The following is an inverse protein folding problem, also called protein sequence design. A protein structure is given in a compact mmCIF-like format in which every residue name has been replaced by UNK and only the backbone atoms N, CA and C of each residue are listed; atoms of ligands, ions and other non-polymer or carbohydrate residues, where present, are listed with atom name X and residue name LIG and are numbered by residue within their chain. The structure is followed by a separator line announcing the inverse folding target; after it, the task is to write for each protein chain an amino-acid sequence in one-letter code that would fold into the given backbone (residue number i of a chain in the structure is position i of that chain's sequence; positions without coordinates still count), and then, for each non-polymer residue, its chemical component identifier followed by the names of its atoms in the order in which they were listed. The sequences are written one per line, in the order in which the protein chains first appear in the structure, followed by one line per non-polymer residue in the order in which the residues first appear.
data_IF_699622404653
#
_entry.id   IF_699622404653
#
_cell.length_a   1.000
_cell.length_b   1.000
_cell.length_c   1.000
_cell.angle_alpha   90.00
_cell.angle_beta   90.00
_cell.angle_gamma   90.00
#
_symmetry.space_group_name_H-M   'P 1'
#
loop_
_entity.id
_entity.type
_entity.pdbx_description
1 polymer ?
#
# COMPACT_ATOMS: atom_id res chain seq x y z
N UNK A 1 -20.74 -5.67 -8.63
CA UNK A 1 -20.36 -4.21 -8.00
C UNK A 1 -18.90 -3.79 -8.26
N UNK A 2 -18.51 -4.31 -6.95
CA UNK A 2 -16.79 -4.46 -6.17
C UNK A 2 -15.82 -4.83 -7.47
N UNK A 3 -16.25 -6.35 -8.30
CA UNK A 3 -15.70 -6.91 -8.83
C UNK A 3 -15.73 -6.45 -10.15
N UNK A 4 -16.29 -5.56 -10.65
CA UNK A 4 -16.29 -4.62 -11.76
C UNK A 4 -15.20 -3.14 -11.98
N UNK A 5 -15.99 -2.94 -10.42
CA UNK A 5 -14.79 -1.44 -10.24
C UNK A 5 -12.94 -1.91 -9.81
N UNK A 6 -13.24 -2.96 -9.59
CA UNK A 6 -11.36 -3.79 -9.32
C UNK A 6 -10.96 -3.62 -11.12
N UNK A 7 -12.00 -4.55 -11.56
CA UNK A 7 -11.44 -4.66 -12.88
C UNK A 7 -10.92 -3.86 -14.21
N UNK A 8 -12.02 -2.57 -13.76
CA UNK A 8 -11.73 -1.54 -14.59
C UNK A 8 -10.26 -0.65 -13.85
N UNK A 9 -9.89 -0.63 -12.71
CA UNK A 9 -8.92 -0.17 -11.94
C UNK A 9 -7.47 -0.96 -12.28
N UNK A 10 -7.40 -2.08 -12.01
CA UNK A 10 -6.69 -2.73 -12.62
C UNK A 10 -6.47 -3.21 -14.32
N UNK A 11 -7.39 -2.96 -15.08
CA UNK A 11 -7.06 -2.85 -16.31
C UNK A 11 -6.53 -1.22 -17.05
N UNK A 12 -6.61 -0.48 -16.29
CA UNK A 12 -6.21 0.69 -16.59
C UNK A 12 -4.68 0.81 -16.24
N UNK A 13 -4.60 0.25 -14.76
CA UNK A 13 -3.13 0.49 -14.73
C UNK A 13 -1.95 -0.32 -15.20
N UNK A 14 -2.22 -2.01 -15.89
CA UNK A 14 -1.64 -2.67 -16.60
C UNK A 14 -1.54 -2.47 -17.95
N UNK A 15 -2.92 -1.64 -18.45
CA UNK A 15 -2.70 -1.43 -20.34
C UNK A 15 -1.70 0.08 -20.27
N UNK A 16 -1.75 0.89 -18.80
CA UNK A 16 -0.58 2.12 -18.79
C UNK A 16 0.73 1.14 -18.60
N UNK A 17 0.84 0.04 -18.04
CA UNK A 17 2.58 -0.47 -17.91
C UNK A 17 2.81 -1.33 -19.28
N UNK A 18 1.51 -1.93 -20.19
CA UNK A 18 2.15 -2.35 -20.95
C UNK A 18 2.25 -1.05 -22.36
N UNK A 19 1.81 -0.05 -22.17
CA UNK A 19 1.94 1.19 -22.95
C UNK A 19 3.34 1.62 -22.76
N UNK A 20 3.88 1.75 -21.79
CA UNK A 20 5.23 2.04 -21.82
C UNK A 20 6.05 0.96 -22.38
N UNK A 21 5.97 -0.64 -22.49
CA UNK A 21 6.59 -1.07 -23.05
C UNK A 21 6.54 -1.00 -24.71
N UNK A 22 5.37 -0.80 -25.28
CA UNK A 22 5.14 -0.33 -26.16
C UNK A 22 5.61 0.62 -27.44
N UNK A 23 5.84 2.03 -26.15
CA UNK A 23 5.98 3.07 -26.96
C UNK A 23 7.54 3.42 -27.10
N UNK A 24 8.26 2.68 -26.12
CA UNK A 24 9.35 2.22 -26.14
C UNK A 24 10.21 1.63 -26.98
N UNK A 25 9.21 0.08 -27.47
CA UNK A 25 9.39 -0.62 -28.27
C UNK A 25 9.93 0.19 -29.54
N UNK A 26 8.59 0.94 -29.73
CA UNK A 26 8.07 1.49 -31.14
C UNK A 26 9.37 2.51 -31.16
N UNK A 27 10.18 3.53 -30.60
CA UNK A 27 10.75 4.48 -30.29
C UNK A 27 12.44 3.88 -30.72
N UNK A 28 12.82 2.48 -30.48
CA UNK A 28 13.76 1.94 -30.57
C UNK A 28 14.08 1.08 -31.93
N UNK A 29 12.28 1.13 -32.59
CA UNK A 29 12.79 0.45 -33.91
C UNK A 29 12.36 -1.16 -33.27
N UNK A 30 11.75 -1.43 -32.50
CA UNK A 30 11.45 -2.85 -31.74
C UNK A 30 10.13 -3.06 -32.85
N UNK A 31 9.79 -4.23 -33.60
CA UNK A 31 8.94 -4.24 -33.81
C UNK A 31 7.55 -5.31 -32.87
N UNK A 32 6.34 -4.52 -32.21
CA UNK A 32 5.40 -4.44 -32.06
C UNK A 32 4.25 -6.14 -32.68
N UNK A 33 4.14 -6.88 -32.26
CA UNK A 33 3.32 -7.79 -32.88
C UNK A 33 1.77 -7.80 -32.79
N UNK A 34 1.71 -7.54 -31.35
CA UNK A 34 0.46 -7.47 -31.16
C UNK A 34 0.66 -6.51 -29.63
N UNK A 35 -0.51 -5.35 -29.28
CA UNK A 35 -0.67 -4.62 -28.16
C UNK A 35 -2.39 -4.86 -27.79
N UNK A 36 -2.74 -5.49 -26.70
CA UNK A 36 -3.47 -6.16 -26.48
C UNK A 36 -4.09 -5.51 -25.26
N UNK A 37 -5.13 -5.31 -25.36
CA UNK A 37 -6.59 -4.78 -23.88
C UNK A 37 -7.13 -6.45 -23.35
N UNK A 38 -6.33 -7.26 -22.00
CA UNK A 38 -7.24 -8.33 -21.59
C UNK A 38 -6.19 -9.69 -21.87
N UNK A 39 -6.87 -10.31 -21.58
CA UNK A 39 -6.30 -11.68 -21.61
C UNK A 39 -7.83 -12.90 -22.54
N UNK A 40 -7.14 -13.99 -22.86
CA UNK A 40 -7.83 -15.04 -23.42
C UNK A 40 -7.87 -14.97 -25.09
N UNK A 41 -9.34 -15.09 -25.28
CA UNK A 41 -9.51 -15.40 -26.85
C UNK A 41 -9.53 -13.61 -27.00
N UNK A 42 -9.37 -13.55 -28.84
CA UNK A 42 -9.66 -12.27 -29.01
C UNK A 42 -11.03 -11.89 -29.28
N UNK A 43 -11.88 -11.06 -29.11
CA UNK A 43 -13.03 -10.15 -29.64
C UNK A 43 -12.82 -9.48 -30.79
N UNK A 44 -11.95 -8.85 -30.33
CA UNK A 44 -12.04 -7.52 -31.85
C UNK A 44 -10.33 -7.56 -31.92
N UNK A 45 -10.30 -7.02 -33.31
CA UNK A 45 -8.57 -6.96 -33.62
C UNK A 45 -8.79 -5.77 -34.94
N UNK A 46 -7.53 -4.95 -34.68
CA UNK A 46 -7.35 -4.20 -36.14
C UNK A 46 -5.56 -3.98 -36.23
N UNK A 47 -5.30 -4.26 -37.61
CA UNK A 47 -4.32 -4.00 -37.67
C UNK A 47 -3.54 -2.79 -38.05
N UNK A 48 -2.58 -1.88 -37.52
CA UNK A 48 -2.20 -0.38 -38.05
C UNK A 48 -0.70 -0.37 -37.56
N UNK A 49 -0.10 0.43 -39.07
CA UNK A 49 1.39 0.16 -38.27
C UNK A 49 1.85 -0.80 -38.34
N UNK A 50 1.61 -2.03 -38.76
CA UNK A 50 2.64 -3.39 -38.71
C UNK A 50 2.29 -3.80 -36.91
N UNK A 51 1.09 -3.23 -36.22
CA UNK A 51 0.91 -3.53 -35.40
C UNK A 51 -0.21 -3.95 -34.72
N UNK A 52 -0.97 -5.56 -34.42
CA UNK A 52 -1.78 -5.75 -34.12
C UNK A 52 -2.65 -5.26 -32.68
N UNK A 53 -3.46 -4.52 -32.97
CA UNK A 53 -4.85 -4.02 -31.90
C UNK A 53 -5.63 -4.75 -31.53
N UNK A 54 -5.57 -5.54 -30.27
CA UNK A 54 -6.70 -6.55 -29.81
C UNK A 54 -7.27 -6.41 -28.63
N UNK A 55 -8.66 -6.68 -28.40
CA UNK A 55 -9.88 -6.41 -27.47
C UNK A 55 -9.59 -8.05 -26.84
N UNK A 56 -9.55 -8.27 -25.80
CA UNK A 56 -9.78 -10.21 -25.34
C UNK A 56 -10.71 -10.01 -24.38
N UNK A 57 -11.06 -11.51 -24.40
CA UNK A 57 -12.61 -11.79 -23.54
C UNK A 57 -12.28 -11.13 -22.37
N UNK A 58 -11.85 -11.94 -21.36
CA UNK A 58 -11.57 -11.47 -19.95
C UNK A 58 -10.40 -9.97 -19.89
N UNK A 59 -11.37 -8.63 -19.29
CA UNK A 59 -10.86 -7.25 -19.46
C UNK A 59 -9.90 -7.35 -18.42
N UNK A 60 -9.04 -8.32 -17.97
CA UNK A 60 -8.06 -8.38 -16.78
C UNK A 60 -6.68 -8.33 -17.48
N UNK A 61 -6.10 -7.35 -17.42
CA UNK A 61 -4.22 -7.11 -18.14
C UNK A 61 -4.38 -7.04 -19.25
N UNK A 62 -3.45 -7.31 -19.65
CA UNK A 62 -2.85 -6.54 -21.34
C UNK A 62 -1.75 -7.19 -21.58
N UNK A 63 -1.19 -7.16 -22.65
CA UNK A 63 0.10 -7.96 -23.47
C UNK A 63 0.81 -7.11 -24.49
N UNK A 64 1.77 -6.78 -24.36
CA UNK A 64 2.92 -6.07 -25.47
C UNK A 64 3.93 -6.89 -26.13
N UNK A 65 3.49 -8.13 -27.07
CA UNK A 65 4.15 -8.83 -27.62
C UNK A 65 5.14 -8.53 -28.89
N UNK A 66 6.46 -8.42 -28.81
CA UNK A 66 7.22 -7.80 -29.19
C UNK A 66 8.13 -9.03 -30.03
N UNK A 67 8.50 -8.67 -31.20
CA UNK A 67 9.33 -9.52 -32.14
C UNK A 67 10.62 -9.98 -31.62
N UNK A 68 10.86 -11.16 -31.28
CA UNK A 68 12.33 -11.83 -30.78
C UNK A 68 12.34 -11.43 -29.45
N UNK A 69 11.08 -11.51 -27.91
CA UNK A 69 11.31 -11.36 -26.95
C UNK A 69 11.36 -12.71 -26.38
N UNK A 70 10.91 -13.39 -26.56
CA UNK A 70 10.48 -15.08 -25.79
C UNK A 70 10.94 -16.15 -26.97
N UNK A 71 11.69 -15.71 -27.84
CA UNK A 71 12.43 -16.79 -29.18
C UNK A 71 13.81 -16.47 -29.05
N UNK A 72 14.49 -16.96 -29.79
CA UNK A 72 15.92 -16.83 -30.70
C UNK A 72 16.08 -15.99 -31.81
N UNK A 73 14.97 -14.89 -32.20
CA UNK A 73 15.04 -14.71 -33.57
C UNK A 73 15.74 -13.19 -33.07
N UNK A 74 16.82 -13.13 -33.96
CA UNK A 74 17.71 -11.99 -33.86
C UNK A 74 18.05 -11.23 -35.31
N UNK A 75 16.37 -11.34 -36.30
CA UNK A 75 16.37 -10.51 -37.70
C UNK A 75 15.92 -9.10 -36.91
N UNK A 76 16.37 -8.62 -38.48
CA UNK A 76 15.98 -6.84 -37.78
C UNK A 76 14.72 -6.67 -37.56
N UNK A 77 14.70 -5.40 -36.06
CA UNK A 77 13.75 -5.15 -35.94
C UNK A 77 12.81 -6.06 -34.53
N UNK A 78 13.85 -7.27 -34.05
CA UNK A 78 13.44 -7.81 -33.06
C UNK A 78 14.39 -7.69 -31.99
N UNK A 79 13.43 -7.91 -30.88
CA UNK A 79 13.77 -7.41 -29.48
C UNK A 79 15.25 -7.75 -29.25
N UNK A 80 15.71 -8.99 -29.72
CA UNK A 80 16.98 -10.01 -29.43
C UNK A 80 18.35 -9.01 -30.24
N UNK A 81 17.58 -8.56 -31.47
CA UNK A 81 18.45 -7.28 -32.21
C UNK A 81 18.59 -6.20 -31.60
N UNK A 82 17.94 -5.67 -30.84
CA UNK A 82 18.43 -4.31 -30.62
C UNK A 82 19.61 -4.47 -29.54
N UNK A 83 20.12 -2.90 -29.15
CA UNK A 83 21.01 -2.70 -28.52
C UNK A 83 20.78 -3.14 -27.49
N UNK A 84 21.40 -3.35 -25.83
CA UNK A 84 21.57 -3.76 -24.61
C UNK A 84 20.44 -2.54 -24.28
N UNK A 85 20.47 -1.07 -24.15
CA UNK A 85 20.59 0.05 -23.75
C UNK A 85 19.24 0.31 -24.57
N UNK A 86 18.49 -0.16 -25.61
CA UNK A 86 17.53 0.01 -25.87
C UNK A 86 16.34 -1.21 -25.28
N UNK A 87 16.73 -2.29 -25.40
CA UNK A 87 16.38 -3.52 -24.42
C UNK A 87 15.96 -2.95 -22.62
N UNK A 88 16.89 -2.40 -22.28
CA UNK A 88 16.82 -1.97 -20.73
C UNK A 88 15.58 -0.76 -20.98
N UNK A 89 16.06 0.38 -22.02
CA UNK A 89 14.76 1.11 -22.00
C UNK A 89 13.58 0.70 -22.04
N UNK A 90 13.51 -0.47 -22.99
CA UNK A 90 11.79 -1.07 -23.39
C UNK A 90 11.33 -1.96 -21.73
N UNK A 91 12.10 -2.35 -21.46
CA UNK A 91 11.91 -2.82 -19.87
C UNK A 91 11.65 -2.08 -18.86
N UNK A 92 12.20 -1.12 -18.40
CA UNK A 92 12.13 -0.39 -17.71
C UNK A 92 10.90 0.38 -17.45
N UNK A 93 10.33 0.25 -19.12
CA UNK A 93 9.19 1.79 -19.39
C UNK A 93 8.29 1.09 -18.68
N UNK A 94 7.81 -0.21 -18.45
CA UNK A 94 6.47 -0.61 -17.92
C UNK A 94 6.50 -0.18 -16.29
N UNK A 95 6.86 0.07 -15.95
CA UNK A 95 7.22 0.28 -14.19
C UNK A 95 7.28 1.98 -14.22
N UNK A 96 7.92 2.57 -15.19
CA UNK A 96 8.46 3.92 -15.10
C UNK A 96 6.81 4.65 -15.97
N UNK A 97 5.91 4.03 -16.53
CA UNK A 97 4.66 4.47 -16.93
C UNK A 97 3.60 3.96 -15.52
N UNK A 98 3.58 3.23 -15.18
CA UNK A 98 2.71 3.01 -13.95
C UNK A 98 3.51 4.22 -12.40
N UNK A 99 4.19 4.44 -12.68
CA UNK A 99 4.92 6.21 -11.78
C UNK A 99 4.22 7.42 -11.96
N UNK A 100 4.44 7.24 -13.85
CA UNK A 100 3.70 8.66 -14.38
C UNK A 100 2.44 8.40 -14.08
N UNK A 101 1.53 7.29 -14.59
CA UNK A 101 0.47 6.99 -14.35
C UNK A 101 -0.21 7.42 -12.78
N UNK A 102 -0.07 6.90 -12.01
CA UNK A 102 0.08 6.95 -10.02
C UNK A 102 0.56 8.89 -9.88
N UNK A 103 1.39 9.68 -10.87
CA UNK A 103 1.56 10.69 -10.60
C UNK A 103 0.54 11.58 -11.21
N UNK A 104 0.20 11.19 -12.54
CA UNK A 104 -0.94 11.84 -12.89
C UNK A 104 -2.70 11.80 -12.33
N UNK A 105 -3.06 10.42 -12.11
CA UNK A 105 -3.95 10.31 -10.72
C UNK A 105 -3.63 11.35 -9.57
N UNK A 106 -2.60 11.30 -8.94
CA UNK A 106 -2.17 12.32 -7.56
C UNK A 106 -2.37 13.34 -7.79
N UNK A 107 -1.97 14.24 -9.21
CA UNK A 107 -2.65 15.66 -9.63
C UNK A 107 -3.46 16.02 -9.48
N UNK A 108 -4.71 14.97 -10.47
CA UNK A 108 -5.93 15.15 -10.24
C UNK A 108 -6.48 15.21 -8.52
N UNK A 109 -6.26 14.32 -7.62
CA UNK A 109 -6.70 14.34 -6.25
C UNK A 109 -6.23 15.36 -5.13
N UNK A 110 -4.87 15.99 -5.94
CA UNK A 110 -4.12 17.09 -5.22
C UNK A 110 -4.72 18.04 -5.87
N UNK A 111 -5.39 18.46 -7.11
CA UNK A 111 -5.94 19.59 -7.68
C UNK A 111 -7.36 19.53 -7.26
N UNK A 112 -8.24 18.76 -6.93
CA UNK A 112 -9.43 18.74 -6.61
C UNK A 112 -9.73 18.77 -4.38
N UNK A 113 -9.02 18.05 -4.27
CA UNK A 113 -8.77 18.00 -2.79
C UNK A 113 -7.76 18.72 -1.71
N UNK A 114 -6.43 19.30 -2.32
CA UNK A 114 -5.76 19.16 -1.93
C UNK A 114 -4.23 18.63 -1.65
N UNK A 115 -3.30 18.98 -0.58
CA UNK A 115 -2.37 17.90 0.20
C UNK A 115 -2.75 17.98 1.74
N UNK A 116 -2.22 17.10 2.42
CA UNK A 116 -2.16 17.30 4.29
C UNK A 116 -1.26 17.36 4.58
N UNK A 117 -1.08 18.44 5.18
CA UNK A 117 0.34 19.41 5.62
C UNK A 117 0.62 18.16 6.90
N UNK A 118 1.87 18.10 7.45
CA UNK A 118 2.30 17.87 8.34
C UNK A 118 2.25 18.45 9.70
N UNK A 119 0.94 19.35 9.98
CA UNK A 119 0.97 20.83 10.65
C UNK A 119 0.21 20.15 12.10
N UNK A 120 0.82 20.68 13.24
CA UNK A 120 0.66 20.37 14.82
C UNK A 120 -0.86 21.13 14.57
N UNK A 121 -2.20 20.30 15.04
CA UNK A 121 -3.39 21.15 15.28
C UNK A 121 -3.60 21.43 16.57
N UNK A 122 -2.96 20.50 17.70
CA UNK A 122 -3.23 20.64 18.92
C UNK A 122 -1.58 20.13 20.17
N UNK A 123 -1.25 20.88 20.74
CA UNK A 123 -0.21 20.48 21.64
C UNK A 123 -0.96 20.27 23.32
N UNK A 124 -1.06 19.10 24.04
CA UNK A 124 -1.63 19.21 25.34
C UNK A 124 -0.71 20.27 26.34
N UNK A 125 -1.22 21.28 26.48
CA UNK A 125 -0.38 22.20 27.74
C UNK A 125 0.17 21.72 29.15
N UNK A 126 1.42 22.33 29.52
CA UNK A 126 1.70 21.38 30.43
C UNK A 126 2.74 19.89 29.57
N UNK A 127 2.51 19.14 28.91
CA UNK A 127 3.24 18.44 28.61
C UNK A 127 4.48 18.32 27.53
N UNK A 128 5.32 17.32 27.57
CA UNK A 128 7.02 17.65 27.74
C UNK A 128 7.06 18.28 26.00
N UNK A 129 6.35 17.73 25.21
CA UNK A 129 6.34 18.59 23.69
C UNK A 129 5.73 19.82 23.70
N UNK A 130 4.70 20.56 24.69
CA UNK A 130 4.55 22.24 24.84
C UNK A 130 5.71 22.58 25.62
N UNK A 131 6.18 21.84 26.79
CA UNK A 131 7.69 22.42 27.60
C UNK A 131 9.01 22.52 26.73
N UNK A 132 8.96 21.70 25.66
CA UNK A 132 10.12 21.93 24.81
C UNK A 132 9.94 22.82 23.30
N UNK A 133 8.22 23.69 23.65
CA UNK A 133 8.62 24.66 22.71
C UNK A 133 7.33 24.48 21.29
N UNK A 134 6.67 23.26 21.56
CA UNK A 134 5.79 22.83 20.30
C UNK A 134 4.70 23.57 20.16
N UNK A 135 3.48 24.01 19.22
CA UNK A 135 2.54 24.64 19.53
C UNK A 135 1.50 24.44 18.11
N UNK A 136 0.94 24.16 18.45
CA UNK A 136 -0.78 24.47 17.51
C UNK A 136 0.13 25.28 16.24
N UNK A 137 -0.47 25.10 14.77
CA UNK A 137 -0.22 25.67 13.70
C UNK A 137 1.56 25.67 13.24
N UNK A 138 2.48 24.64 14.25
CA UNK A 138 3.89 24.34 13.60
C UNK A 138 3.83 23.07 12.48
N UNK A 139 4.47 23.44 11.68
CA UNK A 139 4.51 22.33 10.52
C UNK A 139 5.87 21.28 10.65
N UNK A 140 5.44 20.09 10.71
CA UNK A 140 6.58 19.03 11.16
C UNK A 140 7.68 18.93 10.02
N UNK A 141 8.82 19.35 9.88
CA UNK A 141 9.35 18.83 8.48
C UNK A 141 10.60 17.36 8.58
N UNK A 142 10.61 16.71 9.68
CA UNK A 142 12.08 16.35 10.41
C UNK A 142 11.17 15.56 11.50
N UNK A 143 11.28 13.77 11.72
CA UNK A 143 10.59 13.12 12.86
C UNK A 143 11.39 11.77 12.72
N UNK A 144 12.09 12.04 14.35
CA UNK A 144 13.03 10.75 14.36
C UNK A 144 14.28 10.44 13.40
N UNK A 145 14.55 11.40 12.98
CA UNK A 145 15.79 11.40 11.38
C UNK A 145 15.07 11.29 10.11
N UNK A 146 13.27 11.09 10.31
CA UNK A 146 13.02 10.81 9.01
C UNK A 146 11.99 11.99 8.74
N UNK A 147 12.36 12.89 7.31
CA UNK A 147 11.88 13.92 6.28
C UNK A 147 10.11 13.87 6.13
N UNK A 148 9.62 14.57 6.90
CA UNK A 148 8.21 14.54 6.68
C UNK A 148 7.81 15.93 5.86
N UNK A 149 6.78 15.21 4.78
CA UNK A 149 6.76 16.06 3.57
C UNK A 149 5.11 16.67 4.02
N UNK A 150 3.86 15.20 3.91
CA UNK A 150 2.69 14.95 4.14
C UNK A 150 2.63 14.30 5.73
N UNK A 151 1.10 14.99 6.12
CA UNK A 151 0.72 14.09 7.26
C UNK A 151 1.30 12.73 7.49
N UNK A 152 0.75 11.82 6.28
CA UNK A 152 0.67 10.63 6.05
C UNK A 152 1.98 10.02 6.27
N UNK A 153 2.87 10.98 5.86
CA UNK A 153 4.55 10.22 6.32
C UNK A 153 4.67 9.93 7.63
N UNK A 154 3.72 11.02 8.33
CA UNK A 154 3.97 10.93 10.22
C UNK A 154 3.46 9.71 10.68
N UNK A 155 2.39 9.54 10.14
CA UNK A 155 1.18 8.51 10.08
C UNK A 155 1.29 7.03 9.65
N UNK A 156 2.31 7.10 9.06
CA UNK A 156 3.15 5.91 8.27
C UNK A 156 4.14 5.41 9.03
N UNK A 157 4.76 6.47 9.55
CA UNK A 157 5.93 5.73 10.71
C UNK A 157 5.29 6.02 12.13
N UNK A 158 4.16 6.51 12.68
CA UNK A 158 3.62 5.79 13.98
C UNK A 158 3.10 4.27 13.39
N UNK A 159 2.62 4.38 12.64
CA UNK A 159 1.91 2.96 12.25
C UNK A 159 2.83 1.51 12.09
N UNK A 160 3.93 1.81 11.31
CA UNK A 160 4.91 0.91 11.02
C UNK A 160 5.70 0.74 11.91
N UNK A 161 6.51 1.73 12.73
CA UNK A 161 7.68 1.69 13.77
C UNK A 161 7.26 2.13 15.42
N UNK A 162 5.77 2.93 15.23
CA UNK A 162 5.33 3.40 17.20
C UNK A 162 6.19 3.91 17.33
N UNK A 163 5.83 4.59 18.34
CA UNK A 163 6.90 5.23 18.92
C UNK A 163 8.28 4.29 20.30
N UNK A 164 9.11 3.71 19.89
CA UNK A 164 10.02 2.92 20.58
C UNK A 164 10.64 3.57 21.85
N UNK A 165 11.34 4.49 21.33
CA UNK A 165 12.07 5.32 22.59
C UNK A 165 10.81 6.48 23.05
N UNK A 166 10.95 6.64 24.99
CA UNK A 166 10.61 8.15 24.92
C UNK A 166 11.09 9.30 24.45
N UNK A 167 12.14 9.31 24.26
CA UNK A 167 13.09 10.43 23.59
C UNK A 167 12.30 10.65 22.13
N UNK A 168 11.80 12.03 21.67
CA UNK A 168 10.99 12.06 20.74
C UNK A 168 12.25 13.69 20.25
N UNK A 169 12.60 13.48 18.92
CA UNK A 169 13.43 14.22 18.42
C UNK A 169 12.57 14.68 16.92
N UNK A 170 12.27 16.18 16.89
CA UNK A 170 11.71 16.56 15.73
C UNK A 170 12.38 17.96 15.26
N UNK A 171 11.82 18.60 14.09
CA UNK A 171 12.32 19.59 13.59
C UNK A 171 10.97 19.63 13.06
N UNK A 172 10.07 20.76 13.39
CA UNK A 172 9.61 22.01 12.85
C UNK A 172 9.63 23.52 12.73
N UNK A 173 9.04 23.37 11.69
CA UNK A 173 8.76 25.23 10.92
C UNK A 173 7.62 26.19 11.55
N UNK A 174 8.07 27.16 12.11
CA UNK A 174 7.08 28.59 12.78
C UNK A 174 7.49 29.75 11.99
N UNK A 175 6.87 30.55 11.01
CA UNK A 175 6.96 31.45 10.50
C UNK A 175 8.45 31.84 9.28
N UNK A 176 7.77 30.62 8.80
CA UNK A 176 9.74 30.57 7.95
C UNK A 176 10.70 29.64 8.67
N UNK A 177 10.30 29.81 9.81
CA UNK A 177 11.94 29.10 10.24
C UNK A 177 11.86 28.00 11.20
N UNK A 178 13.12 27.16 10.86
CA UNK A 178 13.00 25.75 11.34
C UNK A 178 14.11 25.85 12.97
N UNK A 179 13.13 25.11 13.74
CA UNK A 179 13.46 24.80 14.85
C UNK A 179 13.69 23.69 15.37
N UNK A 180 14.67 22.99 16.11
CA UNK A 180 14.71 21.35 16.50
C UNK A 180 14.44 21.11 17.96
N UNK A 181 14.20 20.16 18.16
CA UNK A 181 13.44 20.00 19.91
C UNK A 181 13.70 18.25 19.84
N UNK A 182 14.31 18.44 21.16
CA UNK A 182 14.16 17.19 21.87
C UNK A 182 14.17 16.90 23.12
N UNK A 183 12.53 15.92 23.06
CA UNK A 183 12.02 16.12 24.97
C UNK A 183 11.48 14.33 24.64
N UNK A 184 11.47 14.20 26.19
CA UNK A 184 11.16 13.14 26.81
C UNK A 184 9.93 13.19 26.78
N UNK A 185 8.80 12.29 26.16
CA UNK A 185 7.74 11.76 25.81
C UNK A 185 7.02 10.85 27.55
N UNK A 186 5.60 11.51 27.51
CA UNK A 186 5.03 10.84 28.49
C UNK A 186 5.45 9.65 28.14
N UNK A 187 5.36 8.29 29.17
CA UNK A 187 4.76 7.10 28.92
C UNK A 187 4.40 5.96 30.16
N UNK A 188 3.26 5.14 30.10
CA UNK A 188 2.54 4.77 30.97
C UNK A 188 2.21 2.99 30.36
N UNK A 189 2.61 2.48 31.46
CA UNK A 189 2.43 0.98 31.32
C UNK A 189 1.23 0.13 31.25
N UNK A 190 0.32 0.16 30.63
CA UNK A 190 -1.08 -0.41 31.02
C UNK A 190 -0.95 -2.14 30.94
N UNK A 191 -2.01 -2.90 31.00
CA UNK A 191 -2.30 -3.74 30.36
C UNK A 191 -3.39 -3.78 29.69
N UNK A 192 -2.71 -3.87 27.81
CA UNK A 192 -3.86 -4.06 27.06
C UNK A 192 -4.39 -5.92 26.09
N UNK A 193 -5.68 -5.68 25.83
CA UNK A 193 -5.21 -6.63 24.98
C UNK A 193 -5.34 -6.74 23.94
N UNK A 194 -5.12 -5.82 23.13
CA UNK A 194 -4.50 -5.03 21.94
C UNK A 194 -5.75 -5.31 20.77
N UNK A 195 -6.47 -4.85 20.51
CA UNK A 195 -7.56 -4.37 19.70
C UNK A 195 -8.08 -3.12 19.86
N UNK A 196 -8.75 -2.32 18.60
CA UNK A 196 -9.62 -1.25 18.53
C UNK A 196 -10.79 -1.73 18.25
N UNK A 197 -11.97 -1.12 18.63
CA UNK A 197 -13.16 -0.89 18.39
C UNK A 197 -14.07 -0.10 18.15
N UNK A 198 -15.06 0.28 17.84
CA UNK A 198 -16.05 1.52 17.61
C UNK A 198 -16.29 2.33 18.79
N UNK A 199 -15.98 3.75 18.80
CA UNK A 199 -16.66 4.05 19.79
C UNK A 199 -17.58 4.27 20.10
N UNK A 200 -18.50 4.25 19.21
CA UNK A 200 -19.90 4.71 18.82
C UNK A 200 -20.96 3.25 18.75
N UNK A 201 -21.55 3.31 19.15
CA UNK A 201 -22.82 1.81 18.68
C UNK A 201 -22.59 0.52 19.30
N UNK A 202 -22.54 -0.45 18.16
CA UNK A 202 -21.86 -1.86 18.91
C UNK A 202 -20.42 -1.98 18.94
N UNK A 203 -20.22 -2.49 20.19
CA UNK A 203 -18.38 -2.71 19.95
C UNK A 203 -17.76 -3.68 19.11
N UNK A 204 -18.06 -3.17 17.63
CA UNK A 204 -17.18 -3.82 16.69
C UNK A 204 -16.03 -3.67 16.94
N UNK A 205 -15.14 -4.77 16.40
CA UNK A 205 -13.35 -4.56 16.66
C UNK A 205 -13.19 -4.37 15.30
N UNK A 206 -12.67 -3.11 14.77
CA UNK A 206 -12.36 -2.46 13.67
C UNK A 206 -11.03 -2.74 13.29
N UNK A 207 -9.86 -3.41 14.59
CA UNK A 207 -8.85 -3.74 14.31
C UNK A 207 -8.12 -4.59 15.05
N UNK A 208 -7.30 -5.53 15.07
CA UNK A 208 -6.37 -6.36 15.86
C UNK A 208 -5.24 -6.22 16.22
N UNK A 209 -4.18 -6.11 16.88
CA UNK A 209 -2.83 -5.34 16.87
C UNK A 209 -1.96 -6.79 16.62
N UNK A 210 -0.86 -6.36 15.55
CA UNK A 210 -0.11 -7.74 15.58
C UNK A 210 0.54 -7.74 16.51
N UNK A 211 0.63 -9.27 17.03
CA UNK A 211 0.92 -9.48 18.13
C UNK A 211 0.50 -9.89 19.55
N UNK A 212 -1.00 -9.08 19.35
CA UNK A 212 -1.45 -9.16 20.83
C UNK A 212 -1.99 -10.14 20.91
N UNK A 213 -2.32 -10.32 22.83
CA UNK A 213 -2.75 -11.62 22.52
C UNK A 213 -4.85 -11.84 22.59
N UNK A 214 -4.67 -11.24 21.80
CA UNK A 214 -6.52 -11.12 21.37
C UNK A 214 -6.09 -11.36 19.84
N UNK A 215 -5.19 -11.61 19.00
CA UNK A 215 -4.69 -11.85 17.93
C UNK A 215 -4.29 -13.22 18.03
N UNK A 216 -3.58 -13.74 19.16
CA UNK A 216 -3.02 -15.43 19.51
C UNK A 216 -4.36 -16.04 20.06
N UNK A 217 -5.51 -15.18 20.02
CA UNK A 217 -6.55 -15.91 20.69
C UNK A 217 -7.58 -16.37 19.99
N UNK A 218 -7.56 -15.85 18.05
CA UNK A 218 -7.90 -15.96 17.06
C UNK A 218 -9.37 -14.61 16.74
N UNK A 219 -9.01 -13.80 17.51
CA UNK A 219 -10.25 -12.34 17.41
C UNK A 219 -9.61 -11.84 16.03
N UNK A 220 -10.73 -11.46 15.27
CA UNK A 220 -10.45 -10.51 14.24
C UNK A 220 -11.49 -9.52 14.06
N UNK A 221 -11.34 -8.65 13.18
CA UNK A 221 -12.19 -7.27 12.86
C UNK A 221 -13.24 -7.99 12.00
N UNK A 222 -14.24 -6.92 12.53
CA UNK A 222 -15.91 -7.12 12.52
C UNK A 222 -16.58 -8.39 13.52
N UNK A 223 -15.49 -8.83 14.36
CA UNK A 223 -15.97 -9.11 15.55
C UNK A 223 -16.63 -7.84 16.28
N UNK A 224 -18.33 -8.47 16.79
CA UNK A 224 -18.79 -7.58 17.69
C UNK A 224 -18.72 -8.21 19.19
N UNK A 225 -18.65 -7.38 19.90
CA UNK A 225 -18.32 -7.83 21.95
C UNK A 225 -19.42 -7.74 22.44
N UNK A 226 -20.56 -9.04 22.85
CA UNK A 226 -21.19 -8.99 23.38
C UNK A 226 -21.22 -9.32 25.13
N UNK A 227 -20.14 -9.66 25.52
CA UNK A 227 -19.69 -10.18 26.54
C UNK A 227 -18.17 -9.29 27.19
N UNK A 228 -18.06 -9.68 28.39
CA UNK A 228 -16.96 -9.36 29.09
C UNK A 228 -16.55 -9.50 30.54
N UNK A 229 -16.03 -11.06 30.91
CA UNK A 229 -16.15 -11.97 31.98
C UNK A 229 -17.35 -12.18 32.66
N UNK A 230 -18.20 -12.40 31.78
CA UNK A 230 -19.83 -12.94 32.43
C UNK A 230 -21.14 -11.79 32.11
N UNK A 231 -20.21 -10.25 32.23
CA UNK A 231 -21.15 -9.30 31.59
C UNK A 231 -21.54 -8.74 30.53
N UNK A 232 -22.58 -8.69 30.23
CA UNK A 232 -23.38 -8.38 28.80
C UNK A 232 -22.69 -6.99 28.67
N UNK A 233 -22.75 -6.78 26.99
CA UNK A 233 -22.30 -5.43 26.92
C UNK A 233 -23.36 -5.06 25.24
N UNK A 234 -24.07 -4.73 25.72
CA UNK A 234 -24.70 -3.75 24.52
C UNK A 234 -24.51 -3.17 23.59
N UNK A 235 -23.10 -1.85 23.77
CA UNK A 235 -23.23 -0.63 22.93
C UNK A 235 -21.11 -0.53 23.47
N UNK A 236 -20.77 0.19 23.11
CA UNK A 236 -19.42 0.73 23.14
C UNK A 236 -19.15 1.44 24.39
N UNK A 237 -19.91 2.13 25.17
CA UNK A 237 -20.38 3.19 25.98
C UNK A 237 -20.16 2.16 27.24
N UNK A 238 -21.13 0.88 27.44
CA UNK A 238 -20.89 0.37 28.24
C UNK A 238 -19.82 -0.62 28.76
N UNK A 239 -18.79 -1.08 27.30
CA UNK A 239 -17.75 -1.57 27.08
C UNK A 239 -16.88 -0.62 27.66
N UNK A 240 -16.61 0.87 27.62
CA UNK A 240 -16.01 1.16 27.93
C UNK A 240 -16.30 1.46 29.46
N UNK A 241 -17.61 2.05 30.19
CA UNK A 241 -17.18 2.32 31.26
C UNK A 241 -17.21 0.61 32.14
N UNK A 242 -17.24 -0.65 31.66
CA UNK A 242 -16.53 -2.09 32.28
C UNK A 242 -15.05 -1.32 32.34
N UNK A 243 -14.66 -1.41 31.44
CA UNK A 243 -13.37 -0.74 31.42
C UNK A 243 -12.88 -0.36 32.14
N UNK A 244 -13.51 1.08 33.01
CA UNK A 244 -12.52 2.02 33.25
C UNK A 244 -13.19 1.40 35.25
N UNK A 245 -14.40 0.93 35.38
CA UNK A 245 -14.27 0.26 36.36
C UNK A 245 -13.68 -1.08 37.00
N UNK A 246 -13.21 -1.92 35.90
CA UNK A 246 -12.46 -2.91 36.16
C UNK A 246 -11.03 -2.75 34.93
N UNK A 247 -10.20 -2.24 36.00
CA UNK A 247 -8.76 -2.02 34.90
C UNK A 247 -8.28 -3.47 34.60
N UNK A 248 -7.70 -3.53 33.25
CA UNK A 248 -6.98 -5.18 33.00
C UNK A 248 -5.88 -4.44 33.92
N UNK A 249 -5.43 -6.01 34.82
CA UNK A 249 -4.27 -6.43 36.05
C UNK A 249 -3.49 -7.55 35.40
N UNK A 250 -3.76 -8.09 33.96
CA UNK A 250 -3.22 -9.05 33.33
C UNK A 250 -3.64 -10.67 33.86
N UNK A 251 -4.83 -10.62 34.52
CA UNK A 251 -6.04 -11.54 34.70
C UNK A 251 -6.21 -11.91 32.96
N UNK A 252 -6.54 -13.13 33.34
CA UNK A 252 -7.08 -13.79 32.22
C UNK A 252 -8.70 -12.80 31.61
N UNK A 253 -9.09 -12.33 30.40
CA UNK A 253 -10.27 -11.78 30.07
C UNK A 253 -11.27 -13.02 29.04
N UNK A 254 -11.89 -13.01 29.78
CA UNK A 254 -13.21 -13.75 28.81
C UNK A 254 -14.07 -12.69 28.12
N UNK A 255 -13.93 -13.03 26.40
CA UNK A 255 -15.09 -12.35 25.88
C UNK A 255 -15.80 -13.00 24.86
N UNK A 256 -17.51 -13.12 24.79
CA UNK A 256 -17.98 -13.24 24.05
C UNK A 256 -18.28 -12.64 22.63
N UNK A 257 -18.05 -12.69 21.89
CA UNK A 257 -17.85 -12.26 20.81
C UNK A 257 -18.91 -12.59 19.92
N UNK A 258 -19.63 -12.08 18.86
CA UNK A 258 -20.36 -12.48 17.67
C UNK A 258 -19.64 -12.47 16.58
N UNK A 259 -19.68 -13.61 15.71
CA UNK A 259 -18.67 -13.17 14.32
C UNK A 259 -20.09 -14.37 13.79
N UNK A 260 -20.10 -13.93 12.48
CA UNK A 260 -21.58 -14.10 11.51
C UNK A 260 -22.77 -14.42 12.43
N UNK A 261 -23.13 -14.34 12.69
CA UNK A 261 -24.38 -14.59 13.57
C UNK A 261 -23.85 -15.56 14.90
N UNK A 262 -23.13 -16.14 15.34
CA UNK A 262 -22.99 -16.94 16.14
C UNK A 262 -22.04 -16.39 17.09
N UNK A 263 -22.38 -17.02 18.82
CA UNK A 263 -21.59 -16.69 19.72
C UNK A 263 -20.54 -17.44 20.13
N UNK A 264 -19.42 -17.12 20.10
CA UNK A 264 -18.29 -17.55 20.67
C UNK A 264 -17.70 -17.14 21.78
N UNK A 265 -17.18 -17.95 22.90
CA UNK A 265 -15.85 -17.13 23.63
C UNK A 265 -14.47 -17.38 23.24
N UNK A 266 -14.05 -16.41 23.69
CA UNK A 266 -12.46 -16.39 23.60
C UNK A 266 -12.02 -16.03 24.85
N UNK A 267 -10.72 -16.52 25.27
CA UNK A 267 -10.21 -16.26 26.60
C UNK A 267 -8.66 -16.11 25.91
N UNK A 268 -8.46 -14.26 26.59
CA UNK A 268 -6.83 -13.67 26.23
C UNK A 268 -6.33 -13.23 27.43
N UNK A 269 -4.97 -13.41 28.09
CA UNK A 269 -4.46 -12.26 28.65
C UNK A 269 -3.92 -11.11 27.85
N UNK A 270 -4.13 -9.91 29.04
CA UNK A 270 -3.53 -8.37 28.71
C UNK A 270 -2.29 -8.60 28.64
N UNK A 271 -1.83 -8.09 27.79
CA UNK A 271 -0.11 -8.02 28.18
C UNK A 271 -0.06 -6.43 28.29
N UNK A 272 1.40 -6.46 28.82
CA UNK A 272 1.37 -5.06 29.41
C UNK A 272 2.14 -4.34 28.78
N UNK A 273 1.59 -2.97 28.09
CA UNK A 273 1.95 -2.41 27.07
C UNK A 273 3.14 -0.84 27.42
N UNK A 274 3.70 -0.50 26.77
CA UNK A 274 3.83 0.99 27.30
C UNK A 274 3.61 1.43 26.52
N UNK A 275 2.67 2.65 26.69
CA UNK A 275 2.13 3.67 25.99
C UNK A 275 2.62 4.77 26.12
N UNK A 276 2.96 5.52 24.90
CA UNK A 276 4.32 6.47 25.12
C UNK A 276 3.30 7.97 24.21
N UNK A 277 3.03 8.89 24.74
CA UNK A 277 2.23 9.90 24.81
C UNK A 277 2.80 10.85 23.99
N UNK A 278 2.93 11.18 22.54
CA UNK A 278 3.84 12.41 22.17
C UNK A 278 3.37 13.53 22.84
N UNK A 279 2.49 14.05 23.50
CA UNK A 279 1.71 15.35 24.09
C UNK A 279 1.29 15.96 22.56
N UNK A 280 1.29 15.57 21.72
CA UNK A 280 0.23 16.37 20.48
C UNK A 280 0.07 15.78 19.36
N UNK A 281 -1.33 16.38 18.57
CA UNK A 281 -2.26 16.05 17.77
C UNK A 281 -1.72 16.73 16.37
N UNK A 282 -1.07 15.94 15.44
CA UNK A 282 -0.81 16.44 13.91
C UNK A 282 -2.55 16.01 13.07
N UNK A 283 -2.40 17.05 11.78
CA UNK A 283 -2.69 16.86 11.06
C UNK A 283 -3.34 15.61 9.70
N UNK A 284 -4.11 15.37 9.59
CA UNK A 284 -4.27 14.06 8.55
C UNK A 284 -5.51 14.59 7.51
N UNK A 285 -5.95 15.83 7.46
CA UNK A 285 -6.88 16.51 7.06
C UNK A 285 -6.38 17.12 5.31
N UNK A 286 -6.84 17.07 4.01
CA UNK A 286 -6.48 18.00 3.39
C UNK A 286 -6.89 19.17 3.12
N UNK A 287 -5.32 20.26 2.69
CA UNK A 287 -6.02 21.37 2.52
C UNK A 287 -5.33 22.07 0.84
N UNK A 288 -5.75 23.48 0.61
CA UNK A 288 -5.70 23.19 -1.13
C UNK A 288 -4.09 24.41 -0.97
N UNK A 289 -4.05 23.79 -2.32
CA UNK A 289 -2.46 24.50 -2.70
C UNK A 289 -2.33 24.82 -4.15
N UNK A 290 -1.57 26.19 -4.48
CA UNK A 290 -0.89 26.89 -5.92
C UNK A 290 -0.42 25.96 -6.61
N UNK A 291 -0.77 25.90 -7.93
CA UNK A 291 -0.18 24.96 -8.78
C UNK A 291 1.02 24.27 -8.64
N UNK A 292 1.72 25.17 -8.64
CA UNK A 292 3.25 24.80 -8.22
C UNK A 292 3.00 23.65 -7.19
N UNK A 293 2.71 23.66 -6.04
CA UNK A 293 2.13 22.95 -5.17
C UNK A 293 1.60 21.66 -5.38
N UNK A 294 0.81 21.83 -6.14
CA UNK A 294 0.25 20.19 -6.71
C UNK A 294 0.91 19.90 -7.40
N UNK A 295 1.95 20.35 -8.36
CA UNK A 295 3.34 19.59 -9.03
C UNK A 295 3.57 19.26 -8.10
N UNK A 296 4.62 19.62 -6.92
CA UNK A 296 5.35 19.22 -5.74
C UNK A 296 4.67 18.14 -4.90
N UNK A 297 3.31 18.11 -4.13
CA UNK A 297 2.55 17.66 -3.62
C UNK A 297 1.91 15.77 -4.54
N UNK A 298 2.00 16.21 -5.55
CA UNK A 298 1.65 15.39 -5.96
C UNK A 298 2.76 13.97 -6.26
N UNK A 299 4.03 14.68 -6.92
CA UNK A 299 5.20 13.90 -7.08
C UNK A 299 5.41 13.11 -5.58
N UNK A 300 5.58 13.85 -3.95
CA UNK A 300 5.78 13.06 -2.78
C UNK A 300 4.55 12.39 -2.42
N UNK A 301 3.24 12.33 -3.40
CA UNK A 301 2.08 11.49 -2.92
C UNK A 301 2.77 10.17 -3.98
N UNK A 302 3.43 10.12 -4.81
CA UNK A 302 4.09 9.15 -5.23
C UNK A 302 5.30 8.55 -4.54
N UNK A 303 6.12 9.66 -4.21
CA UNK A 303 7.31 9.23 -3.66
C UNK A 303 6.69 8.45 -1.97
N UNK A 304 5.77 8.66 -1.66
CA UNK A 304 5.21 7.97 -0.78
C UNK A 304 5.17 6.65 -0.72
N UNK A 305 4.17 6.46 -1.70
CA UNK A 305 3.71 5.23 -1.90
C UNK A 305 4.69 4.11 -2.29
N UNK A 306 5.76 4.45 -3.24
CA UNK A 306 7.03 4.32 -3.01
C UNK A 306 7.44 3.57 -1.97
N UNK A 307 8.18 4.68 -1.44
CA UNK A 307 8.60 4.40 0.00
C UNK A 307 7.91 3.48 1.10
N UNK A 308 6.95 3.64 1.08
CA UNK A 308 5.54 2.81 1.81
C UNK A 308 5.92 1.32 1.68
N UNK A 309 5.73 1.20 -0.02
CA UNK A 309 5.99 -0.09 -0.47
C UNK A 309 7.23 -1.02 -0.18
N UNK A 310 8.02 -0.14 -0.36
CA UNK A 310 9.72 -0.99 -0.28
C UNK A 310 9.86 -0.95 1.62
N UNK A 311 9.36 0.14 2.20
CA UNK A 311 9.67 0.02 3.45
C UNK A 311 8.47 -1.80 4.18
N UNK A 312 7.33 -1.86 3.75
CA UNK A 312 6.84 -3.16 3.89
C UNK A 312 7.26 -4.52 3.37
N UNK A 313 7.74 -4.12 2.59
CA UNK A 313 8.36 -4.99 1.78
C UNK A 313 9.82 -5.50 2.59
N UNK A 314 10.86 -4.61 3.09
CA UNK A 314 11.53 -4.50 3.80
C UNK A 314 11.47 -5.43 5.38
N UNK A 315 10.33 -4.85 6.03
CA UNK A 315 9.54 -5.34 7.26
C UNK A 315 9.65 -6.59 6.53
N UNK A 316 8.56 -7.41 5.82
CA UNK A 316 8.84 -8.32 5.77
C UNK A 316 9.48 -9.56 5.66
N UNK A 317 10.64 -8.76 4.80
CA UNK A 317 11.55 -9.71 4.60
C UNK A 317 12.55 -10.23 6.15
N UNK A 318 12.05 -9.16 7.04
CA UNK A 318 12.77 -9.23 8.15
C UNK A 318 11.85 -10.04 9.15
N UNK A 319 11.00 -10.40 8.78
CA UNK A 319 9.86 -11.23 9.79
C UNK A 319 8.99 -10.37 10.52
N UNK A 320 9.04 -9.29 10.16
CA UNK A 320 8.53 -8.06 11.19
C UNK A 320 7.18 -8.44 10.95
N UNK A 321 6.38 -8.83 9.45
CA UNK A 321 5.29 -9.21 8.81
C UNK A 321 5.33 -11.03 8.70
N UNK A 322 3.90 -11.61 9.27
CA UNK A 322 4.25 -12.76 8.76
C UNK A 322 3.69 -12.62 7.08
N UNK A 323 3.95 -13.73 6.24
CA UNK A 323 3.24 -13.84 5.20
C UNK A 323 1.42 -14.29 5.34
N UNK A 324 1.15 -14.24 6.31
CA UNK A 324 -0.51 -14.50 6.13
C UNK A 324 -0.79 -13.08 6.11
N UNK A 325 -0.43 -11.80 6.78
CA UNK A 325 -0.65 -10.86 7.06
C UNK A 325 -0.74 -9.58 5.63
N UNK A 326 -0.24 -10.49 4.36
CA UNK A 326 -0.26 -10.00 2.79
C UNK A 326 -1.74 -10.17 2.48
N UNK A 327 -2.57 -9.27 1.67
CA UNK A 327 -3.74 -9.09 1.62
C UNK A 327 -3.25 -9.57 -0.13
N UNK A 328 -4.26 -11.03 -0.43
CA UNK A 328 -4.33 -11.09 -2.36
C UNK A 328 -5.19 -9.93 -2.66
N UNK A 329 -5.37 -10.82 -4.06
CA UNK A 329 -6.75 -9.91 -5.66
C UNK A 329 -7.75 -10.32 -4.60
N UNK A 330 -8.04 -11.13 -3.89
CA UNK A 330 -9.35 -11.28 -3.46
C UNK A 330 -9.81 -10.54 -2.10
N UNK A 331 -8.53 -10.14 -1.27
CA UNK A 331 -8.80 -9.11 -0.14
C UNK A 331 -8.76 -7.68 -0.79
N UNK A 332 -7.67 -7.55 -1.66
CA UNK A 332 -7.85 -6.13 -2.71
C UNK A 332 -8.87 -5.68 -2.90
N UNK A 333 -10.17 -6.70 -3.43
CA UNK A 333 -11.34 -6.44 -4.39
C UNK A 333 -12.32 -6.29 -3.43
N UNK A 334 -12.15 -6.79 -2.19
CA UNK A 334 -13.15 -6.58 -0.91
C UNK A 334 -12.98 -5.41 -0.45
N UNK A 335 -11.83 -5.01 0.46
CA UNK A 335 -11.79 -3.70 1.33
C UNK A 335 -11.61 -2.36 -0.14
N UNK A 336 -11.38 -2.53 -1.32
CA UNK A 336 -11.84 -1.70 -2.84
C UNK A 336 -12.86 -1.56 -2.75
N UNK A 337 -14.03 -2.58 -2.39
CA UNK A 337 -15.51 -2.56 -2.54
C UNK A 337 -15.99 -1.61 -1.35
N UNK A 338 -15.61 -2.09 -0.34
CA UNK A 338 -16.38 -1.31 1.03
C UNK A 338 -15.67 0.08 1.01
N UNK A 339 -14.68 0.27 0.30
CA UNK A 339 -14.04 1.86 0.26
C UNK A 339 -14.90 2.59 -0.70
N UNK A 340 -15.57 1.99 -2.08
CA UNK A 340 -16.35 2.32 -2.77
C UNK A 340 -17.70 2.23 -2.46
N UNK A 341 -18.45 1.55 -1.57
CA UNK A 341 -19.71 1.43 -0.91
C UNK A 341 -19.57 2.55 0.26
N UNK A 342 -18.88 2.81 1.06
CA UNK A 342 -18.38 3.98 1.86
C UNK A 342 -18.22 5.32 1.20
N UNK A 343 -17.73 5.62 0.05
CA UNK A 343 -17.89 6.97 -0.34
C UNK A 343 -18.81 6.76 -1.19
N UNK A 344 -19.84 6.09 -1.48
CA UNK A 344 -20.90 6.14 -2.18
C UNK A 344 -21.96 7.19 -1.48
N UNK A 345 -21.90 7.30 -0.42
CA UNK A 345 -22.73 7.21 1.03
C UNK A 345 -22.50 9.31 0.61
N UNK A 346 -21.07 9.55 0.06
CA UNK A 346 -20.80 11.31 0.13
C UNK A 346 -21.00 11.90 -0.85
N UNK A 347 -21.06 10.75 -1.66
CA UNK A 347 -21.32 11.62 -3.68
C UNK A 347 -20.56 11.15 -4.40
N UNK A 348 -20.82 11.54 -5.54
CA UNK A 348 -19.93 10.76 -7.33
C UNK A 348 -18.60 11.09 -7.06
N UNK A 349 -18.32 12.70 -6.43
CA UNK A 349 -16.83 13.17 -6.57
C UNK A 349 -16.37 12.41 -5.55
N UNK A 350 -16.62 11.70 -4.38
CA UNK A 350 -15.86 11.45 -3.62
C UNK A 350 -15.56 9.54 -3.65
N UNK A 351 -16.58 8.83 -4.22
CA UNK A 351 -16.25 7.92 -5.22
C UNK A 351 -15.29 7.99 -5.90
N UNK A 352 -15.08 8.74 -7.00
CA UNK A 352 -13.89 8.78 -8.05
C UNK A 352 -12.61 8.86 -7.12
N UNK A 353 -12.57 9.90 -6.40
CA UNK A 353 -11.28 10.51 -5.34
C UNK A 353 -10.98 9.31 -5.03
N UNK A 354 -11.53 8.43 -4.16
CA UNK A 354 -11.26 7.58 -3.51
C UNK A 354 -10.54 5.66 -4.57
N UNK A 355 -11.54 6.17 -5.42
CA UNK A 355 -11.17 5.45 -6.88
C UNK A 355 -10.00 5.61 -7.25
N UNK A 356 -9.46 6.71 -7.69
CA UNK A 356 -8.73 6.92 -8.29
C UNK A 356 -7.47 7.15 -6.66
N UNK A 357 -7.22 6.86 -5.51
CA UNK A 357 -6.72 7.01 -4.50
C UNK A 357 -6.49 5.36 -4.59
N UNK A 358 -7.04 4.83 -4.82
CA UNK A 358 -6.78 2.92 -4.94
C UNK A 358 -5.73 2.83 -6.31
N UNK A 359 -6.15 3.79 -7.49
CA UNK A 359 -5.71 3.13 -8.61
C UNK A 359 -3.46 4.26 -8.19
N UNK A 360 -3.84 5.08 -7.62
CA UNK A 360 -2.52 5.29 -7.32
C UNK A 360 -1.46 4.33 -6.52
N UNK A 361 -2.02 3.94 -5.54
CA UNK A 361 -1.39 2.71 -4.49
C UNK A 361 -1.31 1.69 -4.98
N UNK A 362 -2.12 1.28 -6.11
CA UNK A 362 -1.64 -0.30 -6.97
C UNK A 362 -1.18 -0.06 -8.09
N UNK A 363 -0.75 1.16 -8.81
CA UNK A 363 -0.17 1.65 -9.72
C UNK A 363 1.49 1.77 -9.18
N UNK A 364 1.66 2.80 -8.03
CA UNK A 364 2.92 2.58 -7.48
C UNK A 364 3.56 1.57 -7.14
N UNK A 365 2.33 0.43 -6.84
CA UNK A 365 2.59 -0.85 -5.69
C UNK A 365 3.32 -2.00 -7.13
N UNK A 366 2.29 -1.69 -7.95
CA UNK A 366 2.63 -2.44 -9.32
C UNK A 366 4.10 -2.38 -9.99
N UNK A 367 4.29 -0.58 -10.11
CA UNK A 367 5.61 -0.13 -10.08
C UNK A 367 7.06 -0.68 -9.74
N UNK A 368 7.12 -0.46 -8.09
CA UNK A 368 8.04 -1.05 -7.60
C UNK A 368 8.59 -2.84 -7.52
N UNK A 369 6.80 -3.60 -7.48
CA UNK A 369 7.05 -4.43 -7.38
C UNK A 369 7.77 -5.04 -9.15
N UNK A 370 7.20 -4.47 -9.92
CA UNK A 370 7.97 -5.27 -10.99
C UNK A 370 9.65 -4.95 -11.20
N UNK A 371 9.63 -3.81 -10.27
CA UNK A 371 11.07 -3.27 -10.34
C UNK A 371 12.21 -4.22 -9.34
N UNK A 372 11.33 -5.34 -8.31
CA UNK A 372 12.22 -6.00 -7.75
C UNK A 372 13.01 -7.37 -8.52
N UNK A 373 14.10 -7.75 -8.22
CA UNK A 373 15.06 -8.22 -9.10
C UNK A 373 14.44 -9.67 -8.79
N UNK A 374 12.99 -9.93 -9.60
CA UNK A 374 12.66 -11.45 -8.97
C UNK A 374 12.66 -11.65 -10.70
N UNK A 375 12.95 -13.27 -10.91
CA UNK A 375 12.46 -13.81 -11.63
C UNK A 375 11.08 -13.92 -12.15
N UNK A 376 10.67 -13.55 -13.58
CA UNK A 376 9.11 -13.84 -14.50
C UNK A 376 8.75 -12.07 -14.38
N UNK A 377 9.28 -11.10 -13.30
CA UNK A 377 8.89 -9.71 -13.17
C UNK A 377 9.68 -8.91 -14.58
N UNK A 378 9.67 -7.70 -14.86
CA UNK A 378 10.75 -6.78 -15.84
C UNK A 378 12.07 -6.87 -14.90
N UNK A 379 11.93 -6.59 -13.72
CA UNK A 379 12.99 -6.49 -12.73
C UNK A 379 14.23 -7.14 -12.63
N UNK A 380 13.81 -8.61 -12.97
CA UNK A 380 14.36 -9.81 -13.30
C UNK A 380 15.27 -10.08 -14.96
N UNK A 381 14.32 -9.29 -15.59
CA UNK A 381 14.58 -9.21 -17.27
C UNK A 381 15.56 -8.25 -17.30
N UNK A 382 15.66 -7.10 -16.32
CA UNK A 382 16.47 -5.96 -15.81
C UNK A 382 17.98 -6.20 -15.94
N UNK A 383 17.94 -7.25 -14.57
CA UNK A 383 19.09 -7.83 -14.01
C UNK A 383 19.76 -8.36 -15.16
N UNK A 384 19.80 -9.47 -15.88
CA UNK A 384 20.04 -10.38 -17.09
C UNK A 384 20.56 -9.41 -17.54
N UNK A 385 19.85 -8.48 -18.42
CA UNK A 385 20.29 -7.49 -19.26
C UNK A 385 21.16 -6.07 -18.74
N UNK A 386 21.19 -5.70 -17.84
CA UNK A 386 22.23 -5.06 -16.70
C UNK A 386 23.91 -6.17 -16.59
N UNK A 387 23.60 -7.36 -16.57
CA UNK A 387 24.76 -8.17 -16.73
C UNK A 387 25.20 -7.96 -17.96
N UNK A 388 24.73 -8.21 -18.63
CA UNK A 388 25.14 -8.58 -20.23
C UNK A 388 25.45 -7.30 -20.80
N UNK A 389 25.07 -6.03 -20.19
CA UNK A 389 25.49 -4.20 -20.69
C UNK A 389 27.15 -4.08 -20.06
N UNK A 390 27.43 -5.17 -18.83
CA UNK A 390 28.49 -5.29 -18.02
C UNK A 390 29.47 -6.36 -18.50
N UNK A 391 28.83 -7.37 -18.87
CA UNK A 391 29.96 -8.50 -20.01
C UNK A 391 30.09 -7.99 -20.83
N UNK A 392 29.67 -7.43 -21.66
CA UNK A 392 29.37 -6.85 -23.19
C UNK A 392 29.17 -8.41 -23.80
N UNK A 393 28.75 -9.05 -23.19
CA UNK A 393 28.27 -10.57 -24.05
C UNK A 393 26.95 -11.85 -23.74
N UNK A 394 26.06 -11.74 -24.22
CA UNK A 394 24.70 -12.11 -24.16
C UNK A 394 24.86 -13.44 -23.41
N UNK A 395 24.03 -13.47 -21.93
CA UNK A 395 23.92 -14.41 -21.45
C UNK A 395 22.95 -15.76 -22.70
N UNK A 396 23.30 -16.87 -21.86
CA UNK A 396 22.26 -18.16 -22.42
C UNK A 396 21.04 -17.80 -22.43
N UNK A 397 20.13 -17.90 -23.86
CA UNK A 397 18.46 -17.68 -23.31
C UNK A 397 18.35 -18.52 -22.64
N UNK A 398 18.30 -19.73 -22.83
CA UNK A 398 17.71 -21.19 -22.37
C UNK A 398 17.76 -21.04 -20.61
N UNK A 399 19.32 -20.23 -19.77
CA UNK A 399 19.63 -20.27 -18.66
C UNK A 399 18.34 -18.78 -18.31
N UNK A 400 18.54 -17.83 -18.82
CA UNK A 400 17.44 -17.19 -18.66
C UNK A 400 16.17 -17.47 -18.74
N UNK A 401 15.85 -18.62 -19.67
CA UNK A 401 14.30 -18.74 -19.80
C UNK A 401 13.95 -19.48 -18.79
N UNK A 402 14.74 -20.23 -18.25
CA UNK A 402 14.99 -21.41 -17.22
C UNK A 402 14.35 -20.73 -16.21
N UNK A 403 15.40 -19.73 -15.69
CA UNK A 403 15.58 -18.97 -14.40
C UNK A 403 13.92 -18.32 -14.32
N UNK A 404 13.63 -17.30 -15.52
CA UNK A 404 12.40 -16.77 -15.68
C UNK A 404 11.04 -17.96 -15.30
N UNK A 405 11.15 -18.89 -15.73
CA UNK A 405 10.24 -19.93 -15.61
C UNK A 405 9.89 -20.61 -13.91
N UNK A 406 11.30 -20.70 -13.59
CA UNK A 406 10.88 -21.12 -12.28
C UNK A 406 10.92 -20.03 -11.22
N UNK A 407 11.10 -18.65 -11.34
CA UNK A 407 10.78 -17.33 -10.70
C UNK A 407 8.76 -17.11 -10.94
N UNK A 408 8.35 -17.76 -12.34
CA UNK A 408 6.97 -17.51 -12.54
C UNK A 408 6.19 -18.88 -11.95
N UNK A 409 6.74 -20.05 -11.50
CA UNK A 409 6.22 -21.14 -10.64
C UNK A 409 6.15 -20.88 -9.18
N UNK A 410 7.09 -20.39 -8.96
CA UNK A 410 7.82 -19.27 -7.61
C UNK A 410 5.79 -18.82 -7.11
N UNK A 411 6.02 -17.80 -8.10
CA UNK A 411 4.95 -16.69 -7.76
C UNK A 411 4.11 -16.98 -7.84
N UNK A 412 3.03 -17.92 -9.07
CA UNK A 412 2.19 -18.92 -9.15
C UNK A 412 1.79 -19.41 -7.50
N UNK A 413 2.88 -20.71 -7.49
CA UNK A 413 2.14 -20.61 -5.91
C UNK A 413 2.51 -20.13 -4.70
N UNK A 414 3.10 -19.25 -4.18
CA UNK A 414 2.55 -17.90 -4.03
C UNK A 414 1.43 -16.76 -3.60
N UNK A 415 0.66 -16.77 -4.85
CA UNK A 415 -0.34 -16.11 -5.47
C UNK A 415 -1.77 -17.52 -4.88
N UNK A 416 -1.58 -18.90 -5.41
CA UNK A 416 -2.30 -19.41 -4.97
C UNK A 416 -2.26 -19.34 -3.22
N UNK A 417 -1.04 -19.43 -2.46
CA UNK A 417 -1.34 -19.85 -0.95
C UNK A 417 -1.63 -18.44 -0.56
N UNK A 418 -1.32 -17.28 -1.16
CA UNK A 418 -2.01 -16.28 -0.72
C UNK A 418 -3.86 -16.02 -0.73
N UNK A 419 -4.38 -16.18 -2.04
CA UNK A 419 -5.38 -16.13 -2.53
C UNK A 419 -6.58 -17.36 -1.44
N UNK A 420 -5.89 -18.64 -1.20
CA UNK A 420 -6.11 -19.49 0.06
C UNK A 420 -6.46 -18.59 1.41
N UNK A 421 -5.44 -17.39 1.04
CA UNK A 421 -5.30 -17.39 2.74
C UNK A 421 -6.42 -16.15 3.04
N UNK A 422 -6.98 -15.22 1.60
CA UNK A 422 -7.75 -14.14 1.35
C UNK A 422 -9.32 -15.08 1.82
N UNK A 423 -8.89 -16.33 1.04
CA UNK A 423 -10.71 -17.26 1.32
C UNK A 423 -10.91 -17.68 3.16
N UNK A 424 -9.85 -17.65 3.51
CA UNK A 424 -10.03 -17.82 5.33
C UNK A 424 -10.53 -17.23 5.70
N UNK A 425 -10.29 -15.34 5.56
CA UNK A 425 -9.83 -14.31 6.25
C UNK A 425 -11.56 -13.95 5.99
N UNK A 426 -12.56 -14.03 4.77
CA UNK A 426 -13.56 -13.82 4.65
C UNK A 426 -14.62 -14.64 4.92
#
# INVERSE_FOLDING_TARGET
MKILIAAIVFSVIVLSHELGHFLLAKKNGITVIEFSLGMGPRLLSTERGGTRYSLKLFPIGGSCMMAGEDDDDTSEGSFNNASVWARISVVAAGPVFNFILAFVFAMIITSVMGYDPPKVLQVTEGSPAWEAGLREGDVITEFQGKNIVIGRDLDSYMTLHGLQDETISLTYKRDGKKQDITFRANSESKYMLGFHYASEGEPEILQVMLNSSMQKAGVQAGDIIREINGVEVKDSAQLQDYLKEHPLDGSEVKLGIERNGKLETISAKPQMTKQIDSGFVYNVYREKTNFLGVIRYSATEVRYWISTTIESLAMLVKGQFSVNDLSGPVGIIDVMGDSYEAAKKEGAVMVSMQMLYWAILLSANLGVMNLLPIPALDGGRLVFLLVEAVRRKRLNPNVEGMVHFAGFVLLMLLMVFVMFNDFRRL
#
